data_IF_803782530083
#
_entry.id   IF_803782530083
#
_cell.length_a   1.000
_cell.length_b   1.000
_cell.length_c   1.000
_cell.angle_alpha   90.00
_cell.angle_beta   90.00
_cell.angle_gamma   90.00
#
_symmetry.space_group_name_H-M   'P 1'
#
loop_
_entity.id
_entity.type
_entity.pdbx_description
1 polymer ?
#
# COMPACT_ATOMS: atom_id res chain seq x y z
N UNK A 1 26.64 -27.67 -40.78
CA UNK A 1 24.96 -27.89 -40.68
C UNK A 1 24.58 -28.75 -39.96
N UNK A 2 24.06 -28.86 -38.55
CA UNK A 2 23.45 -27.98 -38.36
C UNK A 2 21.98 -28.35 -37.37
N UNK A 3 22.40 -28.31 -36.26
CA UNK A 3 21.06 -28.25 -35.14
C UNK A 3 21.16 -28.89 -33.65
N UNK A 4 22.15 -28.10 -32.89
CA UNK A 4 22.06 -28.14 -31.81
C UNK A 4 21.14 -26.87 -30.97
N UNK A 5 19.83 -27.42 -30.66
CA UNK A 5 19.22 -26.99 -29.61
C UNK A 5 17.82 -27.30 -29.52
N UNK A 6 17.94 -27.93 -27.88
CA UNK A 6 17.41 -28.34 -26.96
C UNK A 6 18.10 -28.04 -25.53
N UNK A 7 17.05 -27.07 -24.97
CA UNK A 7 17.24 -26.04 -23.74
C UNK A 7 17.03 -24.57 -24.11
N UNK A 8 16.15 -23.89 -23.30
CA UNK A 8 15.98 -24.01 -21.96
C UNK A 8 14.29 -23.87 -21.41
N UNK A 9 14.41 -24.87 -21.03
CA UNK A 9 12.83 -24.37 -19.86
C UNK A 9 13.57 -24.10 -18.69
N UNK A 10 13.44 -22.34 -18.84
CA UNK A 10 13.61 -21.59 -17.66
C UNK A 10 11.94 -22.37 -16.49
N UNK A 11 12.29 -23.01 -15.56
CA UNK A 11 11.78 -23.51 -14.41
C UNK A 11 12.25 -22.41 -13.70
N UNK A 12 11.40 -21.15 -12.95
CA UNK A 12 11.70 -20.28 -12.22
C UNK A 12 10.77 -21.31 -11.15
N UNK A 13 12.01 -21.73 -10.03
CA UNK A 13 11.23 -22.27 -8.84
C UNK A 13 10.28 -20.97 -7.97
N UNK A 14 8.53 -21.09 -8.00
CA UNK A 14 8.01 -20.73 -7.85
C UNK A 14 8.17 -20.90 -6.26
N UNK A 15 8.80 -20.63 -5.58
CA UNK A 15 8.80 -20.32 -3.93
C UNK A 15 7.09 -20.28 -3.44
N UNK A 16 6.87 -21.41 -2.72
CA UNK A 16 5.60 -21.27 -1.96
C UNK A 16 5.73 -20.49 -0.92
N UNK A 17 5.54 -18.95 -1.11
CA UNK A 17 5.67 -18.03 -0.34
C UNK A 17 4.19 -18.27 0.62
N UNK A 18 4.55 -18.56 1.49
CA UNK A 18 3.70 -18.92 2.70
C UNK A 18 3.06 -17.30 3.53
N UNK A 19 2.61 -16.46 2.40
CA UNK A 19 2.23 -15.53 3.35
C UNK A 19 2.10 -14.59 1.54
N UNK A 20 1.83 -13.28 1.99
CA UNK A 20 1.39 -12.06 0.82
C UNK A 20 2.84 -11.96 0.10
N UNK A 21 2.53 -11.66 -1.07
CA UNK A 21 3.54 -11.08 -2.26
C UNK A 21 4.03 -9.71 -1.29
N UNK A 22 5.32 -9.52 -2.44
CA UNK A 22 5.76 -7.90 -1.65
C UNK A 22 4.82 -6.99 -2.78
N UNK A 23 3.98 -7.64 -3.99
CA UNK A 23 3.08 -6.97 -4.86
C UNK A 23 1.68 -6.69 -3.82
N UNK A 24 1.23 -7.54 -3.34
CA UNK A 24 0.26 -7.53 -2.73
C UNK A 24 0.27 -6.58 -1.28
N UNK A 25 1.53 -6.53 -0.61
CA UNK A 25 1.77 -6.21 0.67
C UNK A 25 1.82 -4.42 0.15
N UNK A 26 2.19 -4.10 -1.01
CA UNK A 26 2.21 -2.74 -1.54
C UNK A 26 1.10 -1.72 -1.96
N UNK A 27 0.14 -2.91 -2.35
CA UNK A 27 -1.14 -2.68 -2.58
C UNK A 27 -1.86 -2.25 -1.28
N UNK A 28 -1.89 -3.09 -0.44
CA UNK A 28 -2.41 -2.96 1.46
C UNK A 28 -1.72 -1.96 1.84
N UNK A 29 -0.56 -1.90 1.93
CA UNK A 29 0.65 -0.79 2.59
C UNK A 29 -0.16 0.85 1.49
N UNK A 30 -0.51 0.47 0.55
CA UNK A 30 -0.57 1.98 -0.19
C UNK A 30 -2.30 2.20 0.33
N UNK A 31 -3.30 1.50 0.14
CA UNK A 31 -4.48 1.87 0.77
C UNK A 31 -4.58 2.32 2.02
N UNK A 32 -4.04 1.49 3.11
CA UNK A 32 -3.74 1.84 4.51
C UNK A 32 -3.30 3.13 4.41
N UNK A 33 -1.83 3.94 4.25
CA UNK A 33 -1.73 5.04 4.42
C UNK A 33 -2.35 6.07 3.77
N UNK A 34 -3.73 5.87 2.32
CA UNK A 34 -3.86 6.57 1.60
C UNK A 34 -4.98 6.83 1.95
N UNK A 35 -6.10 6.15 2.19
CA UNK A 35 -7.40 6.18 2.10
C UNK A 35 -7.90 6.02 3.85
N UNK A 36 -7.21 4.95 4.72
CA UNK A 36 -7.56 4.88 5.83
C UNK A 36 -6.45 5.84 7.34
N UNK A 37 -5.41 5.52 6.86
CA UNK A 37 -4.50 6.77 7.88
C UNK A 37 -4.53 7.98 7.80
N UNK A 38 -5.79 8.73 8.25
CA UNK A 38 -6.09 9.98 7.73
C UNK A 38 -4.79 10.97 7.77
N UNK A 39 -4.38 10.95 9.73
CA UNK A 39 -3.61 11.90 10.80
C UNK A 39 -2.61 11.28 9.72
N UNK A 40 -1.84 10.96 9.04
CA UNK A 40 -0.57 9.81 8.66
C UNK A 40 0.18 9.91 9.79
N UNK A 41 -0.54 9.01 11.26
CA UNK A 41 0.62 8.99 12.35
C UNK A 41 0.98 7.33 12.17
N UNK A 42 0.50 6.96 10.93
CA UNK A 42 1.04 5.40 10.72
C UNK A 42 0.33 4.13 11.75
N UNK A 43 -0.98 4.08 12.07
CA UNK A 43 -1.84 3.43 13.07
C UNK A 43 -3.13 3.97 12.26
N UNK A 44 -3.94 3.03 12.62
CA UNK A 44 -5.40 3.73 12.28
C UNK A 44 -6.31 3.82 13.94
N UNK A 45 -6.66 4.77 14.23
CA UNK A 45 -7.94 4.76 15.78
C UNK A 45 -9.09 5.36 15.30
N UNK A 46 -9.57 4.89 16.01
CA UNK A 46 -11.13 5.87 15.77
C UNK A 46 -11.39 6.92 15.63
N UNK A 47 -10.04 8.07 15.60
CA UNK A 47 -10.31 9.31 15.39
C UNK A 47 -9.47 9.20 13.27
N UNK A 48 -9.30 8.16 12.89
CA UNK A 48 -9.30 8.47 11.76
C UNK A 48 -10.78 8.32 10.75
N UNK A 49 -11.41 6.93 11.11
CA UNK A 49 -12.61 6.80 11.16
C UNK A 49 -13.78 8.40 10.79
N UNK A 50 -13.33 9.19 12.09
CA UNK A 50 -14.44 10.15 12.72
C UNK A 50 -13.82 11.32 11.63
N UNK A 51 -12.59 11.50 11.36
CA UNK A 51 -12.20 12.44 10.03
C UNK A 51 -12.86 12.07 8.76
N UNK A 52 -12.16 10.83 8.59
CA UNK A 52 -12.90 10.29 7.14
C UNK A 52 -14.21 10.91 6.70
N UNK A 53 -14.98 10.23 8.24
CA UNK A 53 -16.84 10.55 8.07
C UNK A 53 -17.16 12.19 8.12
N UNK A 54 -16.22 12.98 9.10
CA UNK A 54 -16.63 14.34 8.95
C UNK A 54 -16.10 15.26 7.59
N UNK A 55 -15.50 14.75 6.75
CA UNK A 55 -14.86 15.21 5.43
C UNK A 55 -15.86 14.89 4.43
N UNK A 56 -16.35 13.65 4.41
CA UNK A 56 -17.29 12.69 3.77
C UNK A 56 -18.49 13.77 3.51
N UNK A 57 -19.31 13.76 5.13
CA UNK A 57 -20.46 14.78 5.82
C UNK A 57 -20.07 16.14 5.19
N UNK A 58 -18.95 16.64 5.09
CA UNK A 58 -18.95 17.88 4.56
C UNK A 58 -18.94 18.16 2.91
N UNK A 59 -18.22 16.68 2.19
CA UNK A 59 -18.49 16.87 0.67
C UNK A 59 -19.49 16.86 0.30
N UNK A 60 -20.31 15.98 1.05
CA UNK A 60 -22.12 15.42 0.29
C UNK A 60 -22.89 16.54 1.21
N UNK A 61 -22.61 17.60 1.81
CA UNK A 61 -23.11 18.62 1.91
C UNK A 61 -24.43 18.31 3.71
N UNK A 62 -23.85 17.19 4.46
CA UNK A 62 -24.63 17.19 5.24
C UNK A 62 -24.90 17.05 6.58
N UNK A 63 -25.68 17.81 6.63
CA UNK A 63 -25.71 18.72 8.15
C UNK A 63 -25.67 17.48 9.33
N UNK A 64 -25.52 18.05 10.53
CA UNK A 64 -25.54 17.39 12.22
C UNK A 64 -27.58 17.20 12.13
N UNK A 65 -27.71 16.13 12.48
CA UNK A 65 -28.98 15.65 12.85
C UNK A 65 -30.08 15.26 11.38
N UNK A 66 -29.43 15.58 10.28
CA UNK A 66 -29.79 14.66 9.15
C UNK A 66 -29.78 13.15 9.74
N UNK A 67 -30.52 12.50 8.34
CA UNK A 67 -30.71 10.87 8.51
C UNK A 67 -29.49 10.39 7.97
N UNK A 68 -29.25 11.04 6.86
CA UNK A 68 -27.80 10.43 6.08
C UNK A 68 -26.84 11.21 7.19
N UNK A 69 -26.54 12.00 8.03
CA UNK A 69 -25.25 12.17 9.06
C UNK A 69 -25.50 11.01 10.05
N UNK A 70 -26.59 10.58 10.86
CA UNK A 70 -26.76 9.92 11.47
C UNK A 70 -26.70 8.43 11.12
N UNK A 71 -26.80 8.06 10.32
CA UNK A 71 -26.62 6.40 9.07
C UNK A 71 -25.33 6.34 8.79
N UNK A 72 -24.55 7.54 8.47
CA UNK A 72 -23.14 7.22 8.15
C UNK A 72 -22.09 7.06 10.04
N UNK A 73 -22.88 8.26 10.74
CA UNK A 73 -21.76 7.69 12.06
C UNK A 73 -21.72 6.06 12.56
N UNK A 74 -23.07 5.78 12.50
CA UNK A 74 -23.74 4.55 12.77
C UNK A 74 -22.39 3.41 11.80
N UNK A 75 -22.69 3.47 10.67
CA UNK A 75 -21.89 2.93 9.90
C UNK A 75 -20.21 2.83 9.75
N UNK A 76 -19.91 3.78 10.59
CA UNK A 76 -18.39 4.43 10.51
C UNK A 76 -18.15 3.51 11.75
N UNK A 77 -19.06 3.48 12.83
CA UNK A 77 -18.82 2.88 14.12
C UNK A 77 -18.62 1.38 14.11
N UNK A 78 -19.71 1.03 13.42
CA UNK A 78 -19.82 -0.59 12.89
C UNK A 78 -18.75 -0.94 12.14
N UNK A 79 -18.10 -0.63 11.21
CA UNK A 79 -16.81 -0.62 10.53
C UNK A 79 -15.95 -0.76 11.26
N UNK A 80 -15.25 0.45 11.99
CA UNK A 80 -14.56 0.38 12.97
C UNK A 80 -14.28 -1.35 13.91
N UNK A 81 -15.53 -1.07 14.24
CA UNK A 81 -15.66 -2.08 15.57
C UNK A 81 -15.52 -3.96 14.67
N UNK A 82 -15.96 -4.10 13.50
CA UNK A 82 -15.43 -4.88 13.04
C UNK A 82 -14.38 -5.48 12.44
N UNK A 83 -13.87 -4.16 12.31
CA UNK A 83 -12.39 -3.94 11.46
C UNK A 83 -11.40 -4.45 13.04
N UNK A 84 -11.65 -3.98 14.03
CA UNK A 84 -10.96 -4.05 15.23
C UNK A 84 -11.14 -5.55 15.58
N UNK A 85 -12.27 -5.80 15.52
CA UNK A 85 -12.82 -7.61 16.21
C UNK A 85 -11.69 -8.61 15.05
N UNK A 86 -11.29 -7.96 13.72
CA UNK A 86 -10.32 -8.89 13.04
C UNK A 86 -8.59 -8.37 12.63
N UNK A 87 -8.71 -7.49 13.58
CA UNK A 87 -7.02 -6.56 13.57
C UNK A 87 -6.27 -6.26 14.15
N UNK A 88 -7.05 -5.88 15.66
CA UNK A 88 -6.32 -5.60 16.42
C UNK A 88 -5.98 -6.59 17.31
N UNK A 89 -4.94 -7.43 17.16
CA UNK A 89 -4.02 -8.76 17.91
C UNK A 89 -4.03 -8.36 19.22
N UNK A 90 -3.62 -7.40 19.66
CA UNK A 90 -2.88 -6.81 21.27
C UNK A 90 -3.59 -6.17 21.79
N UNK A 91 -5.21 -5.64 20.91
CA UNK A 91 -6.20 -5.29 22.05
C UNK A 91 -5.50 -3.70 22.53
N UNK A 92 -5.01 -2.88 21.73
CA UNK A 92 -4.37 -1.89 22.40
C UNK A 92 -5.26 -0.55 21.44
N UNK A 93 -6.38 -0.98 21.15
CA UNK A 93 -7.44 -0.15 19.94
C UNK A 93 -6.94 0.79 19.30
N UNK A 94 -5.77 0.01 18.31
CA UNK A 94 -5.17 0.70 17.50
C UNK A 94 -4.83 -0.41 16.64
N UNK A 95 -4.66 -0.33 15.15
CA UNK A 95 -4.39 -1.21 14.20
C UNK A 95 -3.14 -0.49 13.32
N UNK A 96 -2.17 -1.23 13.45
CA UNK A 96 -0.57 -1.04 13.21
C UNK A 96 -0.57 -1.25 11.61
N UNK A 97 0.30 -1.03 10.76
CA UNK A 97 0.44 -1.46 9.12
C UNK A 97 0.59 -2.95 9.42
N UNK A 98 1.51 -3.40 10.12
CA UNK A 98 1.98 -4.83 10.52
C UNK A 98 0.61 -5.97 10.79
N UNK A 99 -0.23 -5.30 11.68
CA UNK A 99 -1.82 -5.77 12.10
C UNK A 99 -2.77 -5.82 10.70
N UNK A 100 -2.94 -5.01 10.20
CA UNK A 100 -3.24 -4.81 8.79
C UNK A 100 -3.29 -6.11 8.05
N UNK A 101 -1.62 -6.08 7.62
CA UNK A 101 -1.31 -6.82 6.69
C UNK A 101 -1.52 -8.65 7.27
N UNK A 102 -0.76 -8.63 8.73
CA UNK A 102 -1.38 -10.01 9.01
C UNK A 102 -2.83 -10.52 8.96
N UNK A 103 -4.04 -9.81 9.21
CA UNK A 103 -5.36 -9.50 8.74
C UNK A 103 -5.10 -10.04 7.86
N UNK A 104 -5.01 -9.28 6.54
CA UNK A 104 -4.97 -9.74 5.05
C UNK A 104 -4.67 -10.57 4.56
N UNK A 105 -3.18 -11.12 5.01
CA UNK A 105 -2.71 -12.52 4.87
C UNK A 105 -3.10 -13.59 5.54
N UNK A 106 -3.97 -13.52 6.23
CA UNK A 106 -4.84 -14.82 7.12
C UNK A 106 -6.11 -15.00 6.18
N UNK A 107 -6.79 -13.59 5.78
CA UNK A 107 -8.12 -13.49 5.10
C UNK A 107 -7.61 -14.34 3.71
N UNK A 108 -7.12 -13.77 3.13
CA UNK A 108 -6.38 -14.29 1.40
C UNK A 108 -5.92 -15.54 1.40
N UNK A 109 -5.43 -16.39 2.62
CA UNK A 109 -5.54 -17.52 3.20
C UNK A 109 -6.29 -18.40 3.52
N UNK A 110 -7.28 -17.92 4.11
CA UNK A 110 -9.01 -18.69 4.20
C UNK A 110 -9.25 -18.90 3.08
N UNK A 111 -9.54 -17.70 2.12
CA UNK A 111 -10.49 -17.75 0.71
C UNK A 111 -9.70 -17.72 -0.51
N UNK A 112 -8.83 -18.66 -0.50
CA UNK A 112 -7.76 -18.55 -1.53
C UNK A 112 -8.69 -19.60 -2.58
N UNK A 113 -10.00 -20.47 -2.64
CA UNK A 113 -10.47 -21.42 -3.45
C UNK A 113 -10.85 -20.33 -4.85
N UNK A 114 -9.96 -21.32 -5.44
CA UNK A 114 -10.64 -20.62 -7.17
C UNK A 114 -12.24 -21.13 -7.34
N UNK A 115 -12.57 -21.72 -7.09
CA UNK A 115 -14.31 -21.84 -6.75
C UNK A 115 -15.34 -20.70 -6.29
N UNK A 116 -14.36 -20.36 -5.29
CA UNK A 116 -15.56 -19.10 -3.92
C UNK A 116 -15.49 -18.16 -4.89
N UNK A 117 -16.78 -16.94 -4.84
CA UNK A 117 -16.98 -16.08 -5.33
C UNK A 117 -15.66 -14.88 -4.40
N UNK A 118 -15.54 -13.98 -5.23
CA UNK A 118 -14.25 -13.46 -4.69
C UNK A 118 -15.16 -12.40 -3.68
N UNK A 119 -15.19 -13.03 -2.45
CA UNK A 119 -15.82 -11.97 -0.88
C UNK A 119 -14.59 -11.40 -0.64
N UNK A 120 -14.81 -10.15 0.29
CA UNK A 120 -13.94 -10.01 1.10
C UNK A 120 -14.46 -9.78 2.30
N UNK A 121 -13.82 -9.18 3.29
CA UNK A 121 -14.46 -9.50 4.74
C UNK A 121 -15.71 -8.10 4.72
N UNK A 122 -16.56 -8.90 5.84
CA UNK A 122 -17.82 -7.88 5.47
C UNK A 122 -17.88 -6.30 6.15
N UNK A 123 -16.77 -5.62 6.63
CA UNK A 123 -16.42 -4.61 7.17
C UNK A 123 -16.23 -3.73 5.66
N UNK A 124 -15.20 -4.51 4.78
CA UNK A 124 -14.86 -4.24 3.75
C UNK A 124 -16.40 -3.71 2.54
N UNK A 125 -17.10 -5.07 2.25
CA UNK A 125 -18.32 -5.07 2.24
C UNK A 125 -18.89 -3.49 2.22
N UNK A 126 -19.43 -3.13 3.56
CA UNK A 126 -20.06 -2.02 4.36
C UNK A 126 -19.07 -0.57 3.55
N UNK A 127 -17.40 -0.62 3.71
CA UNK A 127 -17.08 0.19 3.48
C UNK A 127 -17.36 0.46 1.95
N UNK A 128 -17.60 -0.56 1.21
CA UNK A 128 -17.37 -0.45 -0.50
C UNK A 128 -18.53 0.22 -0.77
N UNK A 129 -19.72 0.30 -0.58
CA UNK A 129 -21.16 0.83 -1.10
C UNK A 129 -20.48 2.40 -0.16
N UNK A 130 -20.24 2.21 0.71
CA UNK A 130 -19.82 3.90 1.37
C UNK A 130 -18.98 4.64 0.16
N UNK A 131 -17.93 4.16 0.22
CA UNK A 131 -16.48 4.62 -0.86
C UNK A 131 -17.36 4.67 -2.17
N UNK A 132 -18.32 4.10 -2.88
CA UNK A 132 -19.06 4.09 -3.67
C UNK A 132 -20.02 5.07 -3.54
N UNK A 133 -20.61 5.13 -3.12
CA UNK A 133 -21.54 6.82 -2.51
C UNK A 133 -20.73 8.02 -2.57
N UNK A 134 -19.43 7.91 -2.03
CA UNK A 134 -18.72 9.00 -2.16
C UNK A 134 -17.78 9.43 -3.25
N UNK A 135 -17.85 8.60 -4.40
CA UNK A 135 -17.39 9.05 -5.74
C UNK A 135 -18.41 9.53 -6.14
N UNK A 136 -19.76 8.29 -6.34
CA UNK A 136 -21.01 8.86 -7.32
C UNK A 136 -21.71 10.10 -6.30
N UNK A 137 -21.34 11.18 -6.98
CA UNK A 137 -21.75 12.75 -6.35
C UNK A 137 -23.16 12.97 -6.70
N UNK A 138 -23.26 12.57 -8.10
CA UNK A 138 -24.52 13.16 -8.69
C UNK A 138 -25.59 11.86 -8.50
N UNK A 139 -25.36 10.73 -8.13
CA UNK A 139 -26.43 10.22 -7.34
C UNK A 139 -27.01 9.42 -8.56
N UNK A 140 -26.06 8.97 -9.50
CA UNK A 140 -26.99 8.14 -10.74
C UNK A 140 -26.40 7.00 -10.62
N UNK A 141 -25.79 6.59 -9.72
CA UNK A 141 -25.40 5.18 -9.41
C UNK A 141 -23.69 4.61 -10.26
N UNK A 142 -23.64 5.58 -11.18
CA UNK A 142 -22.64 5.19 -12.34
C UNK A 142 -21.09 6.31 -11.56
N UNK A 143 -20.06 6.13 -11.12
CA UNK A 143 -18.83 6.80 -10.68
C UNK A 143 -18.13 7.19 -12.72
N UNK A 144 -18.14 8.20 -12.71
CA UNK A 144 -18.16 9.20 -13.67
C UNK A 144 -16.13 9.42 -13.68
N UNK A 145 -15.49 9.63 -14.57
CA UNK A 145 -14.53 10.02 -14.19
C UNK A 145 -14.17 11.83 -13.57
N UNK A 146 -14.81 12.21 -14.21
CA UNK A 146 -14.78 13.65 -13.43
C UNK A 146 -15.06 13.41 -11.78
N UNK A 147 -16.18 12.64 -11.20
CA UNK A 147 -16.45 11.80 -9.99
C UNK A 147 -14.90 11.30 -9.27
N UNK A 148 -14.45 10.72 -10.08
CA UNK A 148 -13.18 9.64 -10.00
C UNK A 148 -11.59 10.55 -9.52
N UNK A 149 -12.03 11.59 -10.54
CA UNK A 149 -10.80 12.56 -10.61
C UNK A 149 -10.97 13.56 -9.18
N UNK A 150 -11.99 13.91 -8.65
CA UNK A 150 -12.23 14.76 -7.65
C UNK A 150 -12.23 14.17 -6.52
N UNK A 151 -12.64 13.15 -6.26
CA UNK A 151 -12.61 12.36 -5.30
C UNK A 151 -10.85 12.10 -4.55
N UNK A 152 -10.25 11.37 -5.99
CA UNK A 152 -8.85 10.69 -5.62
C UNK A 152 -7.94 12.17 -5.58
N UNK A 153 -8.61 13.15 -6.24
CA UNK A 153 -7.63 14.77 -5.60
C UNK A 153 -7.72 14.75 -4.06
N UNK A 154 -8.39 14.32 -3.58
CA UNK A 154 -8.42 14.35 -2.05
C UNK A 154 -7.48 13.84 -1.38
N UNK A 155 -6.95 12.85 -1.73
CA UNK A 155 -6.09 11.84 -1.26
C UNK A 155 -4.62 11.81 -1.98
N UNK A 156 -4.61 13.30 -2.71
CA UNK A 156 -3.39 13.56 -3.40
C UNK A 156 -3.00 12.96 -4.40
N UNK A 157 -4.04 12.02 -5.16
CA UNK A 157 -3.46 11.78 -6.54
C UNK A 157 -3.80 13.11 -7.70
N UNK A 158 -3.07 12.97 -7.86
CA UNK A 158 -2.69 14.04 -9.22
C UNK A 158 -3.89 13.48 -10.43
N UNK A 159 -4.85 14.62 -10.93
CA UNK A 159 -5.52 14.62 -12.05
C UNK A 159 -5.06 13.39 -13.08
N UNK A 160 -3.75 13.29 -13.83
CA UNK A 160 -3.15 12.90 -15.03
C UNK A 160 -3.30 11.37 -14.45
N UNK A 161 -2.97 10.79 -13.04
CA UNK A 161 -3.08 9.71 -12.77
C UNK A 161 -4.55 8.78 -12.41
N UNK A 162 -5.24 9.28 -11.68
CA UNK A 162 -7.17 9.09 -11.55
C UNK A 162 -7.39 9.22 -12.64
N UNK A 163 -7.08 10.03 -14.23
CA UNK A 163 -7.81 9.84 -15.35
C UNK A 163 -7.36 8.27 -16.01
N UNK A 164 -5.95 7.74 -16.13
CA UNK A 164 -5.14 6.92 -16.35
C UNK A 164 -5.96 5.45 -15.92
N UNK A 165 -5.58 6.10 -14.66
CA UNK A 165 -6.49 4.77 -13.48
C UNK A 165 -7.97 4.53 -14.16
N UNK A 166 -8.75 5.73 -14.40
CA UNK A 166 -10.23 5.89 -15.12
C UNK A 166 -10.17 4.73 -15.99
N UNK A 167 -9.04 5.40 -17.40
CA UNK A 167 -9.16 4.59 -18.18
C UNK A 167 -8.99 3.24 -18.50
N UNK A 168 -8.33 2.65 -17.66
CA UNK A 168 -8.00 1.11 -17.61
C UNK A 168 -9.00 0.49 -17.19
N UNK A 169 -9.93 0.82 -15.69
CA UNK A 169 -10.43 0.34 -15.06
C UNK A 169 -11.84 0.10 -15.88
N UNK A 170 -12.19 1.11 -16.21
CA UNK A 170 -13.52 1.35 -17.70
C UNK A 170 -13.18 0.83 -18.94
N UNK A 171 -11.99 -0.29 -19.11
CA UNK A 171 -11.86 -0.74 -20.19
C UNK A 171 -11.97 0.45 -21.26
N UNK A 172 -11.44 1.63 -20.97
CA UNK A 172 -11.17 2.66 -22.48
C UNK A 172 -13.01 3.06 -22.21
N UNK A 173 -13.23 3.16 -21.11
CA UNK A 173 -14.95 3.80 -21.47
C UNK A 173 -15.86 2.88 -21.98
N UNK A 174 -15.59 1.82 -22.10
CA UNK A 174 -16.96 0.16 -22.57
C UNK A 174 -17.46 -0.15 -21.63
N UNK A 175 -16.69 0.23 -20.29
CA UNK A 175 -17.35 -0.55 -19.32
C UNK A 175 -17.60 0.68 -18.48
N UNK A 176 -19.16 1.13 -17.68
CA UNK A 176 -19.70 1.70 -16.38
C UNK A 176 -19.37 1.30 -14.92
N UNK A 177 -18.95 2.32 -14.84
CA UNK A 177 -18.61 1.43 -13.31
C UNK A 177 -19.61 1.49 -12.50
N UNK A 178 -20.79 1.05 -12.62
CA UNK A 178 -21.72 1.08 -11.24
C UNK A 178 -21.26 0.31 -10.52
N UNK A 179 -22.06 0.06 -8.97
CA UNK A 179 -22.03 -0.43 -7.84
C UNK A 179 -21.00 -2.43 -7.58
N UNK A 180 -21.79 -3.05 -8.55
CA UNK A 180 -21.77 -4.24 -8.83
C UNK A 180 -20.43 -4.65 -9.37
N UNK A 181 -19.95 -3.73 -10.27
CA UNK A 181 -18.68 -3.62 -11.23
C UNK A 181 -17.41 -3.24 -9.98
N UNK A 182 -17.90 -1.90 -9.85
CA UNK A 182 -17.27 -1.26 -8.06
C UNK A 182 -16.34 -2.70 -7.31
N UNK A 183 -17.48 -3.17 -7.21
CA UNK A 183 -16.99 -4.29 -5.36
C UNK A 183 -16.77 -5.48 -6.35
N UNK A 184 -16.61 -5.76 -7.78
CA UNK A 184 -15.27 -6.59 -8.50
C UNK A 184 -13.89 -6.02 -8.67
N UNK A 185 -14.03 -4.85 -8.97
CA UNK A 185 -12.41 -4.13 -8.56
C UNK A 185 -11.91 -4.07 -7.43
N UNK A 186 -13.00 -3.92 -6.65
CA UNK A 186 -12.30 -4.25 -5.20
C UNK A 186 -11.59 -5.14 -4.34
N UNK A 187 -12.79 -5.69 -5.07
CA UNK A 187 -12.60 -7.69 -4.63
C UNK A 187 -11.42 -7.82 -5.49
N UNK A 188 -11.02 -7.85 -6.09
CA UNK A 188 -9.90 -7.46 -7.14
C UNK A 188 -8.65 -7.93 -6.78
N UNK A 189 -8.91 -5.70 -6.19
CA UNK A 189 -7.50 -4.95 -5.53
C UNK A 189 -7.01 -5.36 -4.64
N UNK A 190 -7.91 -6.14 -3.40
CA UNK A 190 -7.27 -6.82 -2.10
C UNK A 190 -6.93 -8.16 -2.57
N UNK A 191 -7.46 -8.99 -3.36
CA UNK A 191 -7.02 -10.45 -3.62
C UNK A 191 -5.78 -10.74 -4.36
N UNK A 192 -5.59 -10.29 -5.46
CA UNK A 192 -5.06 -10.44 -6.73
C UNK A 192 -4.00 -10.01 -6.31
N UNK A 193 -2.67 -11.34 -6.88
CA UNK A 193 -1.24 -11.04 -7.23
C UNK A 193 -0.71 -10.63 -8.67
N UNK A 194 -2.00 -10.06 -9.62
CA UNK A 194 -1.13 -10.11 -10.52
C UNK A 194 -1.44 -8.16 -11.20
N UNK A 195 -0.60 -7.98 -11.15
CA UNK A 195 -0.37 -6.24 -11.43
C UNK A 195 -1.20 -6.03 -12.78
N UNK A 196 -1.08 -6.71 -13.99
CA UNK A 196 -1.56 -6.19 -14.84
C UNK A 196 -3.79 -6.33 -14.35
N UNK A 197 -4.02 -6.98 -13.38
CA UNK A 197 -5.37 -7.03 -13.05
C UNK A 197 -6.22 -5.32 -12.86
N UNK A 198 -7.32 -5.48 -13.38
CA UNK A 198 -7.85 -4.17 -13.31
C UNK A 198 -8.20 -3.18 -12.11
N UNK A 199 -8.35 -4.24 -10.85
CA UNK A 199 -8.91 -4.28 -9.82
C UNK A 199 -7.39 -3.24 -9.27
N UNK A 200 -6.54 -3.12 -9.66
CA UNK A 200 -5.12 -2.59 -9.35
C UNK A 200 -5.28 -1.17 -9.10
N UNK A 201 -6.00 -0.41 -10.10
CA UNK A 201 -6.31 0.74 -10.62
C UNK A 201 -6.92 1.48 -9.75
N UNK A 202 -7.64 0.79 -9.49
CA UNK A 202 -9.10 1.01 -8.68
C UNK A 202 -8.93 2.55 -7.91
N UNK A 203 -7.53 2.61 -7.15
CA UNK A 203 -6.70 3.80 -6.29
C UNK A 203 -6.25 4.56 -7.16
N UNK A 204 -6.32 4.73 -8.22
CA UNK A 204 -5.54 6.30 -8.80
C UNK A 204 -3.76 5.76 -8.76
N UNK A 205 -3.74 4.48 -8.47
CA UNK A 205 -1.84 4.27 -8.69
C UNK A 205 -1.83 3.19 -9.71
N UNK A 206 -0.81 3.91 -10.60
CA UNK A 206 -0.50 3.29 -11.84
C UNK A 206 0.71 2.78 -11.75
N UNK A 207 1.22 2.67 -10.56
CA UNK A 207 2.52 1.44 -10.43
C UNK A 207 2.70 1.21 -9.01
N UNK A 208 3.05 -0.06 -9.07
CA UNK A 208 3.42 -0.27 -7.62
C UNK A 208 5.18 -1.30 -7.35
N UNK A 209 5.94 -0.98 -8.52
CA UNK A 209 7.52 -0.95 -8.87
C UNK A 209 8.39 -0.38 -8.41
N UNK A 210 7.77 0.79 -8.36
CA UNK A 210 8.68 2.08 -7.72
C UNK A 210 9.42 1.57 -6.64
N UNK A 211 8.96 0.67 -5.75
CA UNK A 211 9.74 0.37 -4.15
C UNK A 211 11.39 0.03 -4.39
N UNK A 212 11.28 -0.82 -5.52
CA UNK A 212 12.71 -1.58 -5.77
C UNK A 212 13.77 -0.69 -5.91
N UNK A 213 13.72 0.47 -6.46
CA UNK A 213 14.78 1.24 -6.88
C UNK A 213 15.31 2.14 -5.87
N UNK A 214 14.42 2.69 -5.12
CA UNK A 214 14.48 3.46 -4.08
C UNK A 214 15.85 2.42 -3.08
N UNK A 215 15.13 1.33 -2.77
CA UNK A 215 15.62 0.50 -1.68
C UNK A 215 16.88 0.09 -2.19
N UNK A 216 17.34 -0.57 -3.29
CA UNK A 216 18.56 -0.93 -3.57
C UNK A 216 19.40 0.56 -3.91
N UNK A 217 18.95 1.50 -4.22
CA UNK A 217 19.61 2.64 -4.23
C UNK A 217 20.34 3.06 -2.87
N UNK A 218 19.22 3.15 -2.00
CA UNK A 218 19.48 3.21 -0.58
C UNK A 218 20.62 2.51 0.43
N UNK A 219 20.40 0.78 0.09
CA UNK A 219 21.03 -0.35 0.45
C UNK A 219 22.99 0.32 -0.45
N UNK A 220 22.74 0.31 -1.56
CA UNK A 220 24.16 0.67 -2.53
C UNK A 220 24.66 2.05 -1.55
N UNK A 221 24.02 3.01 -1.41
CA UNK A 221 24.53 4.12 -0.77
C UNK A 221 25.71 3.65 0.52
N UNK A 222 24.42 3.15 1.29
CA UNK A 222 24.65 2.46 3.01
C UNK A 222 26.06 1.82 2.41
N UNK A 223 26.30 0.59 1.80
CA UNK A 223 27.21 -0.30 1.61
C UNK A 223 28.51 0.85 0.94
N UNK A 224 28.25 1.60 0.13
CA UNK A 224 29.84 2.66 -0.73
C UNK A 224 29.97 2.98 0.61
N UNK A 225 28.98 4.03 1.57
CA UNK A 225 29.44 4.90 2.91
C UNK A 225 30.19 3.90 3.49
N UNK A 226 29.98 2.68 4.14
CA UNK A 226 30.61 2.02 5.16
C UNK A 226 31.65 1.73 4.79
N UNK A 227 31.91 0.97 3.12
CA UNK A 227 33.31 0.68 2.90
C UNK A 227 34.31 1.74 2.73
N UNK A 228 33.85 3.13 2.39
CA UNK A 228 34.23 4.37 2.81
C UNK A 228 35.19 4.71 4.31
N UNK A 229 34.73 4.21 4.89
CA UNK A 229 34.43 4.90 6.62
C UNK A 229 35.60 4.18 6.84
N UNK A 230 35.31 2.88 6.39
CA UNK A 230 36.19 1.29 6.83
C UNK A 230 37.24 1.79 6.11
N UNK A 231 37.81 2.12 5.17
CA UNK A 231 38.99 2.39 4.52
C UNK A 231 39.59 3.32 4.83
N UNK A 232 39.09 4.56 5.47
CA UNK A 232 39.73 5.46 6.11
C UNK A 232 40.20 5.49 7.51
N UNK A 233 39.00 4.68 8.23
CA UNK A 233 39.96 4.02 9.58
C UNK A 233 41.25 3.55 9.11
N UNK A 234 41.00 2.32 8.19
CA UNK A 234 42.40 1.68 8.22
C UNK A 234 43.84 2.73 7.88
N UNK A 235 43.13 3.02 7.26
CA UNK A 235 44.71 4.48 6.59
C UNK A 235 44.90 5.09 7.72
N UNK A 236 43.95 5.83 8.56
CA UNK A 236 44.35 6.36 9.95
C UNK A 236 45.37 5.48 10.91
N UNK A 237 44.90 4.65 10.96
CA UNK A 237 45.17 3.65 12.07
C UNK A 237 47.26 3.05 11.61
N UNK A 238 46.70 2.81 10.01
CA UNK A 238 48.20 2.30 9.81
C UNK A 238 49.22 3.73 9.88
N UNK A 239 49.11 5.31 10.03
CA UNK A 239 49.64 6.03 9.73
C UNK A 239 50.32 6.68 11.39
N UNK A 240 49.43 5.78 12.12
CA UNK A 240 49.76 6.45 13.43
C UNK A 240 50.66 5.08 14.02
N UNK A 241 50.52 4.07 13.55
CA UNK A 241 51.11 3.11 13.90
C UNK A 241 52.66 3.72 13.18
N UNK A 242 52.80 3.96 11.64
CA UNK A 242 53.95 4.52 11.23
C UNK A 242 54.39 5.59 12.12
N UNK A 243 53.65 6.56 12.67
CA UNK A 243 54.35 7.74 13.49
C UNK A 243 55.31 7.37 14.78
N UNK A 244 54.06 6.30 15.33
CA UNK A 244 54.74 5.56 16.79
C UNK A 244 56.13 4.67 16.59
N UNK A 245 56.38 4.36 15.57
CA UNK A 245 57.19 3.30 14.82
C UNK A 245 58.79 4.26 14.64
N UNK A 246 58.15 5.50 13.94
CA UNK A 246 59.42 6.21 13.50
C UNK A 246 59.92 6.98 14.72
N UNK A 247 58.74 7.67 16.05
CA UNK A 247 58.94 8.16 17.32
C UNK A 247 60.18 7.40 18.04
N UNK A 248 60.11 5.74 18.05
CA UNK A 248 60.72 4.81 18.91
C UNK A 248 61.79 4.99 18.23
N UNK A 249 62.24 4.99 16.90
CA UNK A 249 63.45 4.51 16.76
C UNK A 249 64.67 5.69 16.65
N UNK A 250 64.03 7.23 17.71
CA UNK A 250 64.83 7.63 17.75
C UNK A 250 65.91 7.81 18.61
N UNK A 251 66.98 7.47 18.68
CA UNK A 251 68.47 7.13 19.82
C UNK A 251 68.26 8.44 20.38
N UNK A 252 68.06 8.89 22.08
CA UNK A 252 68.49 9.66 22.81
C UNK A 252 69.98 9.74 22.75
N UNK A 253 70.79 10.67 22.17
CA UNK A 253 71.91 10.84 22.23
C UNK A 253 72.41 11.60 23.64
N UNK A 254 72.28 10.82 24.61
CA UNK A 254 73.25 11.50 25.52
C UNK A 254 75.30 11.34 25.10
N UNK A 255 75.51 12.17 25.09
CA UNK A 255 76.63 13.15 25.01
C UNK A 255 77.05 13.88 26.15
#
# INVERSE_FOLDING_TARGET
MGNVAQSLHNIVPHTHHHGLSEFQKRKLLYEFHTFYDVNKDGCLEWRDFEQAREKICKMSGWEPGSEKFDKTKNLFVDIWRKLQDCADENCDNKISADEWVKMWASYIKHHSDPGEVAKVPDWVEEYVEYKFNLFDRTADGIIDIEEFEYVLGYFGISPPAAKSAFIIISQNMERRIDLPYYKQLVAEYYRSDDPGALGTFINGKLDFCDGLEDAQIRNDKNHRDNQQQHSHSQQQQQKQKNQEQKHAATPTSNG
#
